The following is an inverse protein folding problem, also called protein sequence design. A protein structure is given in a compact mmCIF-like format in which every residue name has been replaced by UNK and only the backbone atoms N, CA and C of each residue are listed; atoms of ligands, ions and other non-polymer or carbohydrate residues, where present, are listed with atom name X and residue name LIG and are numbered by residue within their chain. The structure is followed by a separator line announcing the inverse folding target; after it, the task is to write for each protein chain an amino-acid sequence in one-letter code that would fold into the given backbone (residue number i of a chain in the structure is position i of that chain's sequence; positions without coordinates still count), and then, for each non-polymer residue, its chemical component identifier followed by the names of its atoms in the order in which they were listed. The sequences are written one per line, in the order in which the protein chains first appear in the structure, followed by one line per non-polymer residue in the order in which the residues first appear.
data_IF_960454500987
#
_entry.id   IF_960454500987
#
_cell.length_a   1.000
_cell.length_b   1.000
_cell.length_c   1.000
_cell.angle_alpha   90.00
_cell.angle_beta   90.00
_cell.angle_gamma   90.00
#
_symmetry.space_group_name_H-M   'P 1'
#
loop_
_entity.id
_entity.type
_entity.pdbx_description
1 polymer ?
#
# COMPACT_ATOMS: atom_id res chain seq x y z
N UNK A 1 7.05 5.33 10.87
CA UNK A 1 6.14 3.90 10.70
C UNK A 1 5.51 3.80 9.49
N UNK A 2 5.19 2.95 9.02
CA UNK A 2 4.70 2.55 8.01
C UNK A 2 3.36 1.56 8.07
N UNK A 3 2.31 2.07 7.64
CA UNK A 3 0.97 1.39 8.23
C UNK A 3 0.29 0.82 6.82
N UNK A 4 -0.76 -0.28 6.59
CA UNK A 4 -1.56 -1.12 5.42
C UNK A 4 -2.86 -0.59 5.98
N UNK A 5 -3.83 -0.48 5.04
CA UNK A 5 -5.24 0.14 4.98
C UNK A 5 -5.40 -1.13 3.74
N UNK A 6 -6.87 -1.98 3.85
CA UNK A 6 -7.68 -2.85 3.07
C UNK A 6 -8.70 -1.72 3.01
N UNK A 7 -9.03 -1.50 1.46
CA UNK A 7 -10.26 -0.64 1.65
C UNK A 7 -11.39 -1.28 0.41
N UNK A 8 -12.46 -1.33 0.46
CA UNK A 8 -13.43 -1.69 -0.64
C UNK A 8 -13.73 -0.64 -1.59
N UNK A 9 -13.69 0.83 -1.30
CA UNK A 9 -13.77 2.01 -2.34
C UNK A 9 -12.97 2.93 -1.96
N UNK A 10 -12.97 3.70 -3.16
CA UNK A 10 -12.07 5.13 -3.08
C UNK A 10 -10.92 4.76 -2.32
N UNK A 11 -9.88 3.55 -2.15
CA UNK A 11 -8.49 3.22 -1.80
C UNK A 11 -8.04 4.57 -1.57
N UNK A 12 -7.20 5.38 -2.73
CA UNK A 12 -6.49 6.80 -2.47
C UNK A 12 -7.03 7.69 -1.52
N UNK A 13 -8.11 7.62 -1.69
CA UNK A 13 -8.70 8.55 -0.95
C UNK A 13 -8.80 8.22 0.45
N UNK A 14 -9.45 7.13 0.68
CA UNK A 14 -9.08 6.82 2.17
C UNK A 14 -7.67 6.68 3.00
N UNK A 15 -6.65 6.09 1.81
CA UNK A 15 -5.33 6.21 2.45
C UNK A 15 -4.49 7.51 2.68
N UNK A 16 -4.93 8.21 1.93
CA UNK A 16 -4.65 9.48 2.19
C UNK A 16 -4.86 10.52 3.28
N UNK A 17 -5.81 10.03 3.58
CA UNK A 17 -6.99 10.46 5.02
C UNK A 17 -6.22 9.79 6.55
N UNK A 18 -5.86 8.77 6.36
CA UNK A 18 -5.35 7.67 7.39
C UNK A 18 -4.12 8.02 7.19
N UNK A 19 -2.98 8.69 6.13
CA UNK A 19 -1.65 8.44 6.44
C UNK A 19 -1.69 10.22 7.08
N UNK A 20 -2.67 10.74 7.23
CA UNK A 20 -2.71 12.10 7.69
C UNK A 20 -2.97 12.05 9.60
N UNK A 21 -4.17 11.19 9.54
CA UNK A 21 -5.05 11.43 10.50
C UNK A 21 -3.70 10.58 11.53
N UNK A 22 -3.27 8.85 10.92
CA UNK A 22 -2.62 8.71 12.12
C UNK A 22 -0.93 9.05 11.79
N UNK A 23 -0.82 10.50 11.24
CA UNK A 23 0.82 10.66 11.20
C UNK A 23 1.72 9.41 10.64
N UNK A 24 1.45 9.09 9.90
CA UNK A 24 2.54 7.73 9.53
C UNK A 24 2.88 8.59 8.57
N UNK A 25 4.44 7.97 7.67
CA UNK A 25 5.28 7.99 7.01
C UNK A 25 4.92 7.60 5.70
N UNK A 26 4.22 6.16 5.88
CA UNK A 26 3.68 5.71 4.34
C UNK A 26 2.50 4.70 4.71
N UNK A 27 1.74 4.63 4.16
CA UNK A 27 0.66 3.87 3.81
C UNK A 27 0.53 3.00 2.51
N UNK A 28 0.03 1.62 2.72
CA UNK A 28 0.32 0.82 1.62
C UNK A 28 -1.43 -0.20 1.65
N UNK A 29 -2.08 0.84 1.03
CA UNK A 29 -3.46 0.50 0.72
C UNK A 29 -3.76 -0.44 -0.72
N UNK A 30 -4.53 -1.42 -0.37
CA UNK A 30 -4.94 -2.70 -1.63
C UNK A 30 -6.84 -2.10 -1.54
N UNK A 31 -7.00 -2.67 -2.66
CA UNK A 31 -8.38 -2.74 -3.04
C UNK A 31 -8.82 -4.30 -2.47
N UNK A 32 -9.60 -4.31 -1.89
CA UNK A 32 -10.19 -5.78 -1.47
C UNK A 32 -11.59 -5.97 -1.60
N UNK A 33 -12.40 -5.44 -2.78
CA UNK A 33 -13.57 -5.11 -3.10
C UNK A 33 -13.40 -6.69 -3.82
N UNK A 34 -15.22 -7.01 -4.15
CA UNK A 34 -15.49 -8.29 -4.28
C UNK A 34 -14.88 -8.87 -3.23
N UNK A 35 -13.75 -9.60 -2.60
CA UNK A 35 -13.61 -10.67 -2.17
C UNK A 35 -12.09 -11.15 -2.10
N UNK A 36 -11.77 -10.67 -3.50
CA UNK A 36 -10.58 -10.85 -4.16
C UNK A 36 -9.00 -10.89 -3.73
N UNK A 37 -9.49 -10.26 -2.56
CA UNK A 37 -7.72 -10.30 -1.67
C UNK A 37 -7.32 -11.01 -0.78
N UNK A 38 -8.62 -11.81 0.20
CA UNK A 38 -8.17 -12.38 0.98
C UNK A 38 -7.96 -13.78 0.52
N UNK A 39 -6.76 -14.59 0.33
CA UNK A 39 -6.42 -15.69 -0.26
C UNK A 39 -6.16 -15.80 -1.78
N UNK A 40 -5.62 -14.93 -2.27
CA UNK A 40 -5.37 -15.00 -3.62
C UNK A 40 -3.59 -14.89 -3.48
N UNK A 41 -3.02 -15.84 -4.22
CA UNK A 41 -1.42 -15.50 -4.72
C UNK A 41 -1.11 -14.03 -5.34
N UNK A 42 -1.73 -13.41 -6.01
CA UNK A 42 -1.57 -12.53 -6.73
C UNK A 42 -2.63 -10.80 -5.76
N UNK A 43 -1.72 -9.84 -5.83
CA UNK A 43 -1.85 -9.00 -5.12
C UNK A 43 -1.57 -7.74 -5.29
N UNK A 44 -2.37 -6.03 -5.43
CA UNK A 44 -2.06 -5.24 -5.92
C UNK A 44 -2.28 -4.10 -4.92
N UNK A 45 -1.08 -3.16 -5.05
CA UNK A 45 -0.78 -1.98 -3.48
C UNK A 45 -0.87 -1.03 -4.19
N UNK A 46 -1.26 0.05 -3.88
CA UNK A 46 -0.94 1.41 -3.88
C UNK A 46 0.05 2.27 -2.50
N UNK A 47 1.07 2.15 -2.88
CA UNK A 47 1.68 3.13 -1.54
C UNK A 47 1.76 4.37 -1.94
N UNK A 48 1.57 4.91 -0.51
CA UNK A 48 1.33 6.71 -0.56
C UNK A 48 2.31 7.03 1.04
N UNK A 49 2.94 8.13 0.58
CA UNK A 49 3.82 8.48 1.82
C UNK A 49 3.55 10.38 1.53
N UNK A 50 4.25 11.30 2.43
CA UNK A 50 4.31 12.61 2.60
C UNK A 50 4.08 13.54 1.26
N UNK A 51 5.00 12.77 0.37
CA UNK A 51 5.88 13.41 -0.82
C UNK A 51 4.94 13.13 -2.22
N UNK A 52 4.37 11.73 -1.95
CA UNK A 52 3.93 11.14 -3.04
C UNK A 52 3.34 10.02 -3.36
N UNK A 53 2.81 9.03 -4.38
CA UNK A 53 2.23 7.80 -4.45
C UNK A 53 3.43 7.18 -5.67
N UNK A 54 2.84 5.40 -5.35
CA UNK A 54 3.63 4.20 -5.93
C UNK A 54 2.89 3.19 -6.39
N UNK A 55 2.09 3.05 -7.30
CA UNK A 55 0.97 2.26 -8.09
C UNK A 55 2.26 0.90 -7.93
N UNK A 56 2.15 -0.30 -7.20
CA UNK A 56 2.80 -1.46 -7.22
C UNK A 56 1.94 -2.47 -8.00
N UNK A 57 2.16 -3.33 -9.16
CA UNK A 57 1.19 -3.85 -10.13
C UNK A 57 0.68 -4.86 -9.67
N UNK A 58 -0.48 -5.64 -9.93
CA UNK A 58 -0.63 -6.82 -10.11
C UNK A 58 0.37 -8.01 -9.84
N UNK A 59 0.81 -8.32 -9.26
CA UNK A 59 1.90 -9.60 -8.86
C UNK A 59 1.69 -10.72 -7.85
N UNK A 60 2.54 -11.50 -7.98
CA UNK A 60 2.56 -12.52 -6.26
C UNK A 60 2.79 -12.04 -5.14
N UNK A 61 2.32 -12.54 -3.96
CA UNK A 61 2.06 -11.58 -2.74
C UNK A 61 3.96 -11.56 -2.34
N UNK A 62 4.63 -12.72 -2.46
CA UNK A 62 5.63 -12.86 -2.33
C UNK A 62 6.92 -11.77 -3.38
N UNK A 63 6.25 -11.70 -4.53
CA UNK A 63 7.03 -10.08 -5.40
C UNK A 63 7.14 -9.06 -5.03
N UNK A 64 5.44 -8.80 -4.51
CA UNK A 64 4.88 -7.48 -4.26
C UNK A 64 5.34 -7.37 -2.83
N UNK A 65 5.42 -8.14 -1.90
CA UNK A 65 6.52 -8.09 -0.66
C UNK A 65 7.62 -7.42 -0.68
N UNK A 66 8.29 -8.19 -1.87
CA UNK A 66 10.17 -7.87 -2.14
C UNK A 66 10.12 -6.05 -2.47
N UNK A 67 9.06 -6.08 -3.21
CA UNK A 67 8.90 -4.67 -4.33
C UNK A 67 8.65 -3.71 -3.02
N UNK A 68 7.92 -3.99 -2.49
CA UNK A 68 7.43 -3.08 -1.07
C UNK A 68 8.15 -3.11 -0.19
N UNK A 69 9.27 -3.87 0.21
CA UNK A 69 10.23 -3.54 1.21
C UNK A 69 11.66 -2.91 0.48
N UNK A 70 11.37 -2.77 -0.84
CA UNK A 70 12.81 -2.17 -1.76
C UNK A 70 12.24 -0.71 -1.38
N UNK A 71 10.78 -0.54 -1.69
CA UNK A 71 10.29 0.81 -1.95
C UNK A 71 10.56 1.66 -0.67
N UNK A 72 9.94 0.63 0.57
CA UNK A 72 10.31 1.11 1.93
C UNK A 72 11.80 1.86 2.43
N UNK A 73 12.42 0.65 2.16
CA UNK A 73 14.23 1.07 2.21
C UNK A 73 14.80 2.35 1.05
N UNK A 74 14.12 2.24 0.30
CA UNK A 74 14.91 3.63 -0.68
C UNK A 74 14.22 4.87 0.28
N UNK A 75 13.07 4.55 0.66
CA UNK A 75 12.62 6.06 1.44
C UNK A 75 12.70 6.53 2.79
N UNK A 76 13.48 5.26 3.33
CA UNK A 76 13.44 5.66 4.89
C UNK A 76 15.06 5.77 5.22
N UNK A 77 15.97 5.40 3.92
CA UNK A 77 17.13 5.67 3.82
C UNK A 77 17.87 7.16 3.30
N UNK A 78 16.73 7.89 2.90
CA UNK A 78 17.18 9.29 3.02
C UNK A 78 16.84 9.98 4.22
#
# INVERSE_FOLDING_TARGET
MVGFAAETQNVAGYAKDKLQRKNLDMICANDVSGGQVFGQDQNALHVFWKTGEKALPLTDKNKLAEILVSEIVEHYHK
#
